data_IF_970754970078
#
_entry.id   IF_970754970078
#
_cell.length_a   1.000
_cell.length_b   1.000
_cell.length_c   1.000
_cell.angle_alpha   90.00
_cell.angle_beta   90.00
_cell.angle_gamma   90.00
#
_symmetry.space_group_name_H-M   'P 1'
#
loop_
_entity.id
_entity.type
_entity.pdbx_description
1 polymer ?
#
# COMPACT_ATOMS: atom_id res chain seq x y z
N UNK A 1 -58.58 -15.90 -0.05
CA UNK A 1 -58.66 -14.47 0.41
C UNK A 1 -57.55 -14.53 1.88
N UNK A 2 -58.08 -14.96 2.42
CA UNK A 2 -57.07 -15.29 4.12
C UNK A 2 -55.58 -15.15 3.52
N UNK A 3 -55.30 -15.90 2.68
CA UNK A 3 -53.69 -16.28 2.35
C UNK A 3 -52.70 -14.97 1.85
N UNK A 4 -53.55 -14.49 1.06
CA UNK A 4 -53.40 -13.10 0.01
C UNK A 4 -53.29 -12.42 1.59
N UNK A 5 -54.01 -12.03 2.07
CA UNK A 5 -54.08 -10.90 3.44
C UNK A 5 -52.52 -11.57 4.47
N UNK A 6 -52.17 -12.96 4.62
CA UNK A 6 -51.15 -13.07 5.41
C UNK A 6 -49.69 -12.77 4.72
N UNK A 7 -49.83 -12.32 3.65
CA UNK A 7 -48.52 -12.49 2.24
C UNK A 7 -48.21 -10.90 2.72
N UNK A 8 -49.39 -10.37 2.34
CA UNK A 8 -49.64 -8.58 2.62
C UNK A 8 -49.25 -8.19 4.15
N UNK A 9 -49.64 -9.21 4.80
CA UNK A 9 -49.45 -8.62 6.47
C UNK A 9 -47.58 -9.01 6.67
N UNK A 10 -47.60 -9.79 5.89
CA UNK A 10 -45.58 -10.27 6.36
C UNK A 10 -44.98 -9.34 5.69
N UNK A 11 -45.22 -8.76 4.53
CA UNK A 11 -44.34 -7.73 3.57
C UNK A 11 -44.47 -6.29 4.67
N UNK A 12 -45.73 -5.92 4.69
CA UNK A 12 -45.82 -4.76 5.45
C UNK A 12 -45.06 -4.86 7.06
N UNK A 13 -44.77 -5.96 7.45
CA UNK A 13 -44.48 -6.16 8.86
C UNK A 13 -42.80 -5.88 8.44
N UNK A 14 -42.35 -6.96 7.62
CA UNK A 14 -40.49 -6.67 6.79
C UNK A 14 -40.02 -5.52 6.81
N UNK A 15 -41.45 -5.23 6.04
CA UNK A 15 -40.70 -3.53 5.09
C UNK A 15 -40.93 -2.50 6.92
N UNK A 16 -42.09 -2.44 7.71
CA UNK A 16 -41.37 -1.35 8.58
C UNK A 16 -40.49 -2.21 9.54
N UNK A 17 -40.44 -3.07 9.79
CA UNK A 17 -38.76 -3.57 10.49
C UNK A 17 -37.67 -2.90 9.93
N UNK A 18 -37.70 -3.13 8.46
CA UNK A 18 -36.96 -2.47 7.71
C UNK A 18 -36.73 -0.78 8.00
N UNK A 19 -37.34 -0.49 7.76
CA UNK A 19 -37.63 1.71 7.61
C UNK A 19 -37.34 2.02 9.45
N UNK A 20 -37.82 1.30 10.52
CA UNK A 20 -37.16 1.31 11.30
C UNK A 20 -36.16 1.23 11.82
N UNK A 21 -35.44 0.13 11.59
CA UNK A 21 -33.69 -0.34 11.29
C UNK A 21 -32.71 0.62 10.31
N UNK A 22 -33.28 1.06 9.37
CA UNK A 22 -32.89 2.64 8.82
C UNK A 22 -32.93 3.64 9.36
N UNK A 23 -34.07 3.73 9.96
CA UNK A 23 -33.98 5.08 10.90
C UNK A 23 -33.47 5.27 12.10
N UNK A 24 -33.06 3.99 12.80
CA UNK A 24 -32.37 3.89 13.56
C UNK A 24 -31.00 3.54 13.61
N UNK A 25 -30.13 3.63 11.99
CA UNK A 25 -28.93 3.32 11.30
C UNK A 25 -28.39 5.11 10.80
N UNK A 26 -29.61 5.95 10.53
CA UNK A 26 -28.92 7.36 10.42
C UNK A 26 -28.02 8.27 11.08
N UNK A 27 -28.85 8.00 12.47
CA UNK A 27 -27.96 8.63 13.66
C UNK A 27 -26.66 7.94 13.86
N UNK A 28 -26.67 6.73 13.75
CA UNK A 28 -25.80 6.13 14.01
C UNK A 28 -24.20 6.66 13.14
N UNK A 29 -24.55 6.96 12.08
CA UNK A 29 -23.63 7.82 10.67
C UNK A 29 -22.90 8.57 11.45
N UNK A 30 -23.72 9.52 12.20
CA UNK A 30 -23.32 11.19 12.53
C UNK A 30 -22.62 10.91 14.08
N UNK A 31 -22.84 9.64 14.76
CA UNK A 31 -22.17 9.52 15.88
C UNK A 31 -20.79 8.05 15.97
N UNK A 32 -20.47 8.35 15.01
CA UNK A 32 -19.25 7.73 14.55
C UNK A 32 -18.26 8.55 14.45
N UNK A 33 -17.26 8.43 15.17
CA UNK A 33 -16.13 9.40 15.45
C UNK A 33 -15.47 9.67 13.85
N UNK A 34 -15.57 10.46 13.17
CA UNK A 34 -14.85 10.79 12.30
C UNK A 34 -13.43 10.30 11.95
N UNK A 35 -12.55 9.35 11.44
CA UNK A 35 -11.17 9.22 11.60
C UNK A 35 -10.68 11.15 11.25
N UNK A 36 -9.43 10.97 12.07
CA UNK A 36 -8.80 12.42 12.57
C UNK A 36 -8.39 12.51 10.70
N UNK A 37 -9.21 13.69 10.18
CA UNK A 37 -8.86 13.99 9.00
C UNK A 37 -7.15 14.58 9.20
N UNK A 38 -6.10 14.69 9.01
CA UNK A 38 -4.74 15.21 8.89
C UNK A 38 -4.89 15.98 8.60
N UNK A 39 -5.15 17.47 9.31
CA UNK A 39 -5.32 18.87 8.62
C UNK A 39 -3.80 19.67 8.57
N UNK A 40 -3.02 19.48 7.46
CA UNK A 40 -1.64 20.10 6.89
C UNK A 40 -2.31 22.19 7.15
N UNK A 41 -2.59 22.57 8.36
CA UNK A 41 -2.74 23.91 8.09
C UNK A 41 -1.64 25.01 7.87
N UNK A 42 -0.81 24.66 7.54
CA UNK A 42 0.24 25.72 7.75
C UNK A 42 1.19 25.62 6.32
N UNK A 43 1.28 26.47 5.61
CA UNK A 43 1.94 27.08 4.37
C UNK A 43 3.53 26.88 4.81
N UNK A 44 4.02 27.01 5.62
CA UNK A 44 5.32 26.93 6.73
C UNK A 44 5.68 25.43 6.76
N UNK A 45 4.95 24.51 7.07
CA UNK A 45 5.04 22.87 6.93
C UNK A 45 5.51 22.61 5.56
N UNK A 46 4.60 23.07 4.35
CA UNK A 46 4.77 22.84 3.05
C UNK A 46 6.55 22.81 2.75
N UNK A 47 6.84 24.17 3.01
CA UNK A 47 8.40 24.37 2.69
C UNK A 47 8.89 23.41 3.52
N UNK A 48 8.39 23.11 4.30
CA UNK A 48 9.42 22.12 5.49
C UNK A 48 10.05 20.64 4.25
N UNK A 49 8.65 19.70 4.22
CA UNK A 49 8.72 19.12 3.36
C UNK A 49 9.09 18.80 1.93
N UNK A 50 9.29 20.24 1.47
CA UNK A 50 9.89 20.70 -0.11
C UNK A 50 11.74 20.59 0.26
N UNK A 51 12.09 20.59 1.57
CA UNK A 51 13.18 20.91 1.19
C UNK A 51 13.73 19.70 2.29
N UNK A 52 13.08 18.59 2.47
CA UNK A 52 13.55 17.69 2.71
C UNK A 52 14.50 16.21 1.71
N UNK A 53 15.12 15.88 2.31
CA UNK A 53 15.46 14.50 1.15
C UNK A 53 14.59 13.64 0.79
N UNK A 54 14.77 12.72 -0.47
CA UNK A 54 14.02 11.96 -0.62
C UNK A 54 13.83 10.66 0.40
N UNK A 55 15.34 10.52 1.36
CA UNK A 55 15.01 9.56 2.27
C UNK A 55 14.40 9.57 3.55
N UNK A 56 14.89 11.60 4.03
CA UNK A 56 13.95 11.56 5.17
C UNK A 56 12.51 11.64 4.77
N UNK A 57 12.29 12.26 3.76
CA UNK A 57 11.00 11.85 2.82
C UNK A 57 10.17 10.74 3.30
N UNK A 58 11.15 9.85 2.83
CA UNK A 58 10.05 8.18 3.06
C UNK A 58 9.89 7.81 4.47
N UNK A 59 10.67 8.43 5.31
CA UNK A 59 10.44 7.84 7.17
C UNK A 59 9.11 8.50 7.23
N UNK A 60 8.67 9.52 6.87
CA UNK A 60 6.86 9.71 7.23
C UNK A 60 6.30 8.90 7.12
N UNK A 61 5.34 9.11 7.99
CA UNK A 61 3.64 8.04 7.61
C UNK A 61 3.42 8.01 6.44
N UNK A 62 2.78 7.13 6.00
CA UNK A 62 1.57 7.23 4.52
C UNK A 62 1.02 7.80 4.35
N UNK A 63 -0.08 8.15 5.36
CA UNK A 63 -1.22 8.94 5.28
C UNK A 63 -1.00 10.61 4.94
N UNK A 64 0.49 10.85 5.93
CA UNK A 64 1.19 12.48 5.86
C UNK A 64 1.44 12.63 4.52
N UNK A 65 2.42 11.74 3.76
CA UNK A 65 2.95 11.69 2.49
C UNK A 65 1.41 11.97 1.26
N UNK A 66 0.48 11.08 1.58
CA UNK A 66 -0.63 11.39 0.66
C UNK A 66 -0.80 12.82 0.58
N UNK A 67 -1.37 13.06 2.02
CA UNK A 67 -2.10 14.46 2.12
C UNK A 67 -1.17 15.66 1.60
N UNK A 68 0.36 15.36 2.11
CA UNK A 68 1.33 16.36 1.00
C UNK A 68 1.20 16.45 -0.13
N UNK A 69 1.29 15.33 -0.44
CA UNK A 69 1.23 15.20 -2.41
C UNK A 69 -0.58 15.27 -2.86
N UNK A 70 -1.15 15.13 -2.41
CA UNK A 70 -2.63 15.44 -2.42
C UNK A 70 -2.47 17.67 -2.54
N UNK A 71 -2.40 17.85 -1.69
CA UNK A 71 -2.02 19.51 -1.46
C UNK A 71 -1.46 20.17 -3.08
N UNK A 72 -0.04 19.46 -3.11
CA UNK A 72 1.03 19.78 -4.07
C UNK A 72 0.10 19.52 -5.78
N UNK A 73 -0.72 18.67 -5.24
CA UNK A 73 -1.55 18.65 -6.78
C UNK A 73 -2.59 19.55 -6.81
N UNK A 74 -3.03 20.12 -6.09
CA UNK A 74 -4.37 21.04 -5.77
C UNK A 74 -3.57 22.20 -6.50
N UNK A 75 -2.38 22.59 -5.90
CA UNK A 75 -1.26 23.62 -5.78
C UNK A 75 -0.67 23.73 -7.86
N UNK A 76 -1.36 22.21 -8.23
CA UNK A 76 -0.64 22.33 -9.31
C UNK A 76 1.43 21.99 -10.00
N UNK A 77 1.85 21.42 -8.71
CA UNK A 77 3.38 21.35 -8.28
C UNK A 77 3.27 19.94 -8.51
N UNK A 78 4.55 19.38 -8.72
CA UNK A 78 5.19 17.95 -8.95
C UNK A 78 4.67 17.66 -7.39
N UNK A 79 4.73 16.48 -7.52
CA UNK A 79 4.54 15.32 -6.37
C UNK A 79 6.34 15.02 -5.62
N UNK A 80 6.08 14.65 -4.64
CA UNK A 80 7.20 14.15 -3.48
C UNK A 80 7.54 12.87 -3.82
N UNK A 81 8.33 11.96 -4.19
CA UNK A 81 8.60 10.40 -4.76
C UNK A 81 9.89 10.15 -4.61
N UNK A 82 9.84 9.23 -3.36
CA UNK A 82 11.20 8.58 -3.05
C UNK A 82 11.29 7.20 -4.19
N UNK A 83 12.53 7.10 -4.27
CA UNK A 83 12.92 6.78 -5.66
C UNK A 83 14.12 5.55 -5.27
N UNK A 84 13.43 3.98 -5.89
CA UNK A 84 15.11 2.93 -6.37
C UNK A 84 16.34 3.05 -5.71
N UNK A 85 16.84 4.28 -6.57
CA UNK A 85 17.92 5.14 -6.60
C UNK A 85 18.10 5.91 -5.37
N UNK A 86 16.74 6.12 -4.69
CA UNK A 86 17.80 7.04 -3.30
C UNK A 86 18.30 5.96 -2.41
N UNK A 87 18.03 5.27 -2.33
CA UNK A 87 18.35 3.93 -1.68
C UNK A 87 19.34 3.30 -1.31
N UNK A 88 20.75 2.92 -0.28
CA UNK A 88 21.86 2.07 -1.03
C UNK A 88 21.34 1.14 0.63
N UNK A 89 21.81 -0.49 -0.14
CA UNK A 89 21.61 -1.39 1.28
C UNK A 89 22.43 -1.20 2.31
N UNK A 90 23.74 -0.88 1.62
CA UNK A 90 24.89 -0.72 3.17
C UNK A 90 24.21 0.56 3.47
N UNK A 91 24.08 1.47 3.01
CA UNK A 91 23.76 2.60 4.08
C UNK A 91 22.61 2.83 4.55
N UNK A 92 21.28 2.03 4.61
CA UNK A 92 20.39 1.55 4.90
C UNK A 92 20.60 0.89 6.03
N UNK A 93 21.12 -0.31 6.31
CA UNK A 93 21.93 -1.16 7.21
C UNK A 93 22.74 -0.56 8.33
N UNK A 94 23.85 0.42 7.47
CA UNK A 94 24.65 1.03 8.29
C UNK A 94 23.95 2.15 9.52
N UNK A 95 22.84 2.79 8.83
CA UNK A 95 21.85 3.54 9.28
C UNK A 95 20.65 3.08 10.39
N UNK A 96 20.54 1.76 10.18
CA UNK A 96 19.49 1.32 10.65
C UNK A 96 18.35 1.03 10.09
N UNK A 97 18.03 2.39 9.26
CA UNK A 97 17.01 2.37 8.37
C UNK A 97 16.23 1.00 8.23
N UNK A 98 16.90 -0.28 7.66
CA UNK A 98 16.60 -1.24 7.58
C UNK A 98 15.40 -1.71 9.08
N UNK A 99 15.94 -1.77 9.93
CA UNK A 99 14.93 -2.07 11.24
C UNK A 99 13.92 -1.02 11.16
N UNK A 100 14.10 0.00 10.90
CA UNK A 100 13.15 1.51 11.05
C UNK A 100 12.08 0.52 9.89
N UNK A 101 12.33 0.54 8.96
CA UNK A 101 11.21 0.16 7.26
C UNK A 101 10.79 -1.75 7.79
N UNK A 102 11.53 -2.49 8.61
CA UNK A 102 10.51 -3.35 9.39
C UNK A 102 9.51 -3.44 10.52
N UNK A 103 9.73 -2.05 11.03
CA UNK A 103 8.78 -2.08 12.09
C UNK A 103 7.79 -1.43 11.55
N UNK A 104 8.13 0.16 10.89
CA UNK A 104 7.09 0.59 10.41
C UNK A 104 6.32 0.18 9.21
N UNK A 105 6.59 -0.92 9.03
CA UNK A 105 5.83 -1.26 7.55
C UNK A 105 4.49 -2.12 7.63
N UNK A 106 4.43 -2.90 8.65
CA UNK A 106 2.77 -2.93 9.38
C UNK A 106 2.15 -2.10 9.00
N UNK A 107 1.87 -0.55 9.90
CA UNK A 107 1.73 0.67 9.98
C UNK A 107 1.16 1.34 8.62
N UNK A 108 2.46 1.00 7.64
CA UNK A 108 2.35 1.55 6.11
C UNK A 108 1.21 0.54 5.53
N UNK A 109 1.18 -0.68 5.36
CA UNK A 109 0.62 -1.64 4.80
C UNK A 109 -1.27 -1.45 5.55
N UNK A 110 -1.18 -0.97 6.69
CA UNK A 110 -2.91 -0.84 7.09
C UNK A 110 -3.05 0.39 6.43
N UNK A 111 -2.58 1.86 6.25
CA UNK A 111 -2.69 2.81 5.64
C UNK A 111 -3.36 2.59 4.27
N UNK A 112 -2.09 2.10 3.24
CA UNK A 112 -2.53 1.44 1.81
C UNK A 112 -3.94 0.65 2.23
N UNK A 113 -4.04 -0.32 2.62
CA UNK A 113 -5.21 -1.34 2.58
C UNK A 113 -6.58 -0.20 2.86
N UNK A 114 -6.90 0.44 4.13
CA UNK A 114 -7.74 1.28 4.44
C UNK A 114 -8.04 2.50 3.31
N UNK A 115 -6.54 3.03 2.62
CA UNK A 115 -7.16 3.78 1.59
C UNK A 115 -7.64 3.09 0.25
N UNK A 116 -7.04 2.01 0.25
CA UNK A 116 -7.68 1.23 -1.17
C UNK A 116 -9.54 0.98 -0.62
N UNK A 117 -9.49 0.07 0.57
CA UNK A 117 -10.81 -0.24 0.86
C UNK A 117 -11.48 1.20 0.74
N UNK A 118 -11.58 2.73 1.26
CA UNK A 118 -12.26 3.17 1.22
C UNK A 118 -12.49 3.85 -0.84
N UNK A 119 -11.12 3.67 -1.09
CA UNK A 119 -11.86 3.83 -2.74
C UNK A 119 -12.82 3.30 -3.72
N UNK A 120 -12.19 1.47 -3.19
CA UNK A 120 -13.09 0.56 -3.36
C UNK A 120 -14.61 0.56 -2.95
N UNK A 121 -14.97 1.23 -2.32
CA UNK A 121 -16.31 1.03 -1.69
C UNK A 121 -17.09 2.23 -2.01
N UNK A 122 -16.49 3.41 -2.93
CA UNK A 122 -17.16 4.98 -3.43
C UNK A 122 -17.08 4.57 -4.60
N UNK A 123 -17.69 4.43 -5.49
CA UNK A 123 -17.74 4.60 -7.32
C UNK A 123 -17.60 5.62 -7.75
N UNK A 124 -17.79 7.20 -7.38
CA UNK A 124 -16.97 8.10 -7.27
C UNK A 124 -16.00 8.52 -7.27
N UNK A 125 -15.43 8.19 -6.01
CA UNK A 125 -13.86 8.23 -5.50
C UNK A 125 -12.94 7.28 -6.30
N UNK A 126 -13.70 6.11 -6.56
CA UNK A 126 -12.82 4.89 -7.18
C UNK A 126 -12.61 5.68 -9.19
N UNK A 127 -13.34 6.45 -9.86
CA UNK A 127 -13.46 7.21 -10.52
C UNK A 127 -12.91 8.23 -11.14
N UNK A 128 -12.52 9.20 -10.18
CA UNK A 128 -11.66 10.01 -9.74
C UNK A 128 -10.24 9.47 -9.26
N UNK A 129 -9.92 8.64 -8.85
CA UNK A 129 -8.46 7.89 -8.11
C UNK A 129 -8.36 7.37 -9.57
N UNK A 130 -8.60 6.68 -10.42
CA UNK A 130 -8.59 5.81 -11.89
C UNK A 130 -7.95 7.25 -12.80
N UNK A 131 -8.52 8.32 -12.75
CA UNK A 131 -8.03 9.50 -13.52
C UNK A 131 -6.87 9.96 -13.09
N UNK A 132 -6.51 10.35 -12.04
CA UNK A 132 -6.04 10.79 -10.97
C UNK A 132 -4.44 10.14 -10.98
N UNK A 133 -4.52 8.15 -10.65
CA UNK A 133 -3.58 7.45 -10.29
C UNK A 133 -2.68 7.59 -12.05
N UNK A 134 -3.40 7.36 -13.25
CA UNK A 134 -2.85 7.43 -14.58
C UNK A 134 -2.35 8.46 -15.06
N UNK A 135 -2.81 9.90 -14.99
CA UNK A 135 -1.89 11.42 -14.67
C UNK A 135 -0.74 11.29 -14.19
N UNK A 136 -0.73 10.52 -12.56
CA UNK A 136 0.77 10.79 -11.75
C UNK A 136 1.50 9.35 -12.30
N UNK A 137 1.52 8.65 -12.70
CA UNK A 137 2.10 7.66 -13.38
C UNK A 137 2.99 7.93 -14.55
N UNK A 138 1.57 9.03 -15.24
CA UNK A 138 2.92 9.42 -16.65
C UNK A 138 3.58 10.50 -16.27
N UNK A 139 3.44 11.53 -15.07
CA UNK A 139 4.43 12.04 -14.84
C UNK A 139 6.03 11.63 -13.92
N UNK A 140 5.14 10.70 -13.51
CA UNK A 140 6.71 9.84 -13.03
C UNK A 140 7.18 9.32 -13.55
N UNK A 141 6.46 8.25 -14.69
CA UNK A 141 7.72 8.05 -15.97
C UNK A 141 8.22 9.08 -16.72
N UNK A 142 7.71 10.03 -16.93
CA UNK A 142 8.06 11.21 -18.00
C UNK A 142 9.82 11.58 -17.04
N UNK A 143 10.06 11.99 -15.41
CA UNK A 143 11.18 12.33 -14.94
C UNK A 143 11.56 11.35 -14.63
N UNK A 144 11.55 9.92 -14.82
CA UNK A 144 12.48 8.85 -14.33
C UNK A 144 12.99 8.04 -15.27
N UNK A 145 14.42 7.40 -14.56
CA UNK A 145 15.16 6.62 -15.52
C UNK A 145 14.76 5.25 -15.09
N UNK A 146 13.62 4.36 -15.96
CA UNK A 146 13.05 2.94 -15.81
C UNK A 146 14.34 1.77 -15.63
N UNK A 147 15.29 2.36 -16.59
CA UNK A 147 16.50 1.42 -16.49
C UNK A 147 17.20 1.85 -15.59
N UNK A 148 17.50 2.93 -14.75
CA UNK A 148 18.25 3.17 -13.56
C UNK A 148 17.58 2.73 -12.50
N UNK A 149 16.18 2.61 -12.19
CA UNK A 149 15.04 2.07 -11.40
C UNK A 149 15.38 1.03 -11.26
N UNK A 150 15.52 0.07 -12.59
CA UNK A 150 15.27 -1.31 -12.41
C UNK A 150 16.65 -1.90 -12.19
N UNK A 151 17.81 -1.57 -12.53
CA UNK A 151 19.53 -1.90 -11.63
C UNK A 151 19.50 -1.50 -10.31
N UNK A 152 19.01 -0.26 -9.79
CA UNK A 152 18.52 0.04 -8.46
C UNK A 152 18.15 -1.10 -7.63
N UNK A 153 16.86 -1.55 -8.10
CA UNK A 153 16.19 -2.54 -7.28
C UNK A 153 16.56 -3.60 -7.33
N UNK A 154 16.98 -3.89 -8.22
CA UNK A 154 17.79 -5.46 -8.56
C UNK A 154 19.21 -5.39 -7.52
N UNK A 155 20.15 -4.10 -7.18
CA UNK A 155 20.54 -3.91 -6.68
C UNK A 155 20.71 -4.53 -5.21
N UNK A 156 19.53 -3.37 -5.27
CA UNK A 156 18.97 -3.68 -3.62
C UNK A 156 18.88 -4.94 -2.90
N UNK A 157 17.80 -5.52 -4.20
CA UNK A 157 17.27 -6.94 -3.39
C UNK A 157 18.52 -7.87 -3.20
N UNK A 158 19.46 -7.67 -4.62
CA UNK A 158 20.64 -9.06 -4.47
C UNK A 158 21.40 -8.66 -3.09
N UNK A 159 21.68 -7.29 -2.66
CA UNK A 159 22.71 -7.41 -1.80
C UNK A 159 21.74 -7.63 -0.48
N UNK A 160 20.43 -7.37 -0.36
CA UNK A 160 19.80 -7.86 1.09
C UNK A 160 19.70 -9.82 1.03
N UNK A 161 19.33 -10.06 -0.53
CA UNK A 161 19.56 -12.01 -0.23
C UNK A 161 20.77 -12.44 -0.20
N UNK A 162 22.01 -11.56 -0.42
CA UNK A 162 23.25 -12.09 -0.22
C UNK A 162 23.37 -12.20 1.59
N UNK A 163 22.91 -10.96 2.03
CA UNK A 163 22.91 -10.58 3.70
C UNK A 163 22.50 -11.31 4.51
N UNK A 164 21.28 -12.03 4.04
CA UNK A 164 20.11 -12.82 4.56
C UNK A 164 20.42 -13.94 4.57
N UNK A 165 21.62 -14.53 3.74
CA UNK A 165 21.88 -15.83 3.88
C UNK A 165 21.23 -16.43 2.71
N UNK A 166 20.95 -16.18 1.61
CA UNK A 166 20.34 -16.88 0.14
C UNK A 166 21.30 -16.80 -0.46
N UNK A 167 22.66 -16.96 -0.11
CA UNK A 167 24.09 -17.13 -1.34
C UNK A 167 23.50 -17.93 -2.18
N UNK A 168 22.82 -18.99 -2.46
CA UNK A 168 21.99 -20.08 -3.24
C UNK A 168 21.48 -19.69 -4.25
N UNK A 169 20.74 -18.26 -4.30
CA UNK A 169 20.26 -17.45 -5.21
C UNK A 169 21.14 -17.94 -6.68
N UNK A 170 21.94 -17.88 -6.80
CA UNK A 170 22.42 -18.77 -8.22
C UNK A 170 22.58 -19.72 -8.55
N UNK A 171 22.51 -20.47 -7.40
CA UNK A 171 22.43 -22.07 -7.74
C UNK A 171 20.97 -22.52 -8.33
N UNK A 172 20.46 -22.04 -7.61
CA UNK A 172 18.83 -22.50 -8.17
C UNK A 172 18.15 -21.69 -8.12
N UNK A 173 18.35 -20.93 -9.54
CA UNK A 173 17.53 -19.97 -10.04
C UNK A 173 15.84 -19.91 -10.09
N UNK A 174 15.39 -21.00 -10.53
CA UNK A 174 14.22 -21.43 -10.65
C UNK A 174 13.01 -21.55 -8.90
N UNK A 175 13.99 -21.67 -7.93
CA UNK A 175 13.51 -21.78 -6.67
C UNK A 175 13.33 -20.62 -6.29
N UNK A 176 14.19 -19.97 -6.51
CA UNK A 176 13.80 -18.37 -5.93
C UNK A 176 12.96 -17.79 -6.99
N UNK A 177 12.98 -17.44 -8.21
CA UNK A 177 11.93 -16.94 -9.30
C UNK A 177 10.42 -17.65 -8.36
N UNK A 178 10.51 -18.99 -7.91
CA UNK A 178 8.96 -19.31 -7.63
C UNK A 178 8.56 -18.84 -6.19
N UNK A 179 9.62 -18.55 -5.50
CA UNK A 179 9.45 -17.66 -3.84
C UNK A 179 8.91 -16.42 -4.04
N UNK A 180 9.89 -15.63 -5.34
CA UNK A 180 9.47 -14.84 -5.76
C UNK A 180 7.77 -14.07 -6.72
N UNK A 181 7.47 -14.89 -7.45
CA UNK A 181 6.36 -15.30 -7.72
C UNK A 181 5.50 -15.54 -6.57
N UNK A 182 5.55 -15.92 -6.02
CA UNK A 182 4.80 -16.34 -4.78
C UNK A 182 4.33 -15.03 -3.62
N UNK A 183 5.78 -14.35 -3.27
CA UNK A 183 5.70 -13.58 -2.67
C UNK A 183 5.04 -12.12 -3.14
N UNK A 184 5.07 -12.26 -4.29
CA UNK A 184 4.58 -10.83 -5.40
C UNK A 184 3.38 -11.81 -6.61
N UNK A 185 2.48 -12.63 -6.32
CA UNK A 185 1.79 -12.88 -7.25
C UNK A 185 1.50 -11.39 -8.46
N UNK A 186 1.26 -12.15 -9.62
CA UNK A 186 1.07 -11.16 -10.54
C UNK A 186 -0.67 -10.50 -10.58
N UNK A 187 -0.58 -9.22 -10.57
CA UNK A 187 -2.15 -8.61 -10.25
C UNK A 187 -2.46 -8.84 -11.82
N UNK A 188 -2.19 -9.15 -12.81
CA UNK A 188 -2.76 -8.93 -14.18
C UNK A 188 -2.50 -10.71 -14.55
N UNK A 189 -3.07 -10.68 -15.86
CA UNK A 189 -2.64 -11.59 -16.40
C UNK A 189 -1.25 -11.83 -17.52
N UNK A 190 -0.08 -12.41 -17.30
CA UNK A 190 1.04 -12.36 -17.29
C UNK A 190 0.71 -12.74 -19.11
N UNK A 191 -0.17 -13.44 -19.19
CA UNK A 191 -0.06 -13.89 -20.48
C UNK A 191 -0.56 -12.79 -22.07
N UNK A 192 -1.41 -11.45 -21.20
CA UNK A 192 -1.55 -10.17 -22.47
C UNK A 192 -0.21 -9.01 -22.24
N UNK A 193 0.93 -9.35 -21.77
CA UNK A 193 2.44 -8.76 -21.30
C UNK A 193 2.98 -8.97 -22.63
N UNK A 194 2.94 -8.40 -23.77
CA UNK A 194 3.59 -8.28 -24.94
C UNK A 194 4.99 -7.63 -24.21
N UNK A 195 6.27 -7.29 -25.16
CA UNK A 195 7.56 -6.72 -24.43
C UNK A 195 7.51 -5.11 -24.60
N UNK A 196 6.60 -4.82 -24.78
CA UNK A 196 6.29 -3.45 -24.38
C UNK A 196 5.53 -2.70 -22.87
N UNK A 197 6.68 -3.59 -21.91
CA UNK A 197 6.28 -3.29 -20.74
C UNK A 197 5.68 -1.99 -20.14
N UNK A 198 5.99 -0.85 -20.95
CA UNK A 198 5.57 0.52 -20.20
C UNK A 198 4.15 0.74 -20.62
N UNK A 199 3.10 0.30 -20.71
CA UNK A 199 2.24 0.12 -21.32
C UNK A 199 1.13 -0.70 -20.56
N UNK A 200 1.31 -0.56 -19.10
CA UNK A 200 0.19 -1.61 -18.41
C UNK A 200 -0.61 0.05 -18.20
N UNK A 201 -1.37 0.25 -19.53
CA UNK A 201 -2.93 1.35 -19.47
C UNK A 201 -4.10 -0.06 -18.93
N UNK A 202 -4.87 0.96 -17.76
CA UNK A 202 -6.59 -0.34 -17.26
C UNK A 202 -7.16 0.67 -18.34
N UNK A 203 -7.50 -0.29 -19.32
CA UNK A 203 -8.32 0.27 -20.53
C UNK A 203 -9.87 0.48 -19.97
N UNK A 204 -10.52 -0.49 -19.05
CA UNK A 204 -11.73 0.04 -18.36
C UNK A 204 -11.26 -0.47 -16.89
N UNK A 205 -12.36 0.44 -16.49
CA UNK A 205 -12.99 0.42 -14.83
C UNK A 205 -12.81 -0.43 -14.12
N UNK A 206 -13.56 -1.49 -14.91
CA UNK A 206 -13.81 -2.89 -14.33
C UNK A 206 -12.47 -3.71 -14.17
N UNK A 207 -11.35 -3.96 -14.94
CA UNK A 207 -10.24 -3.99 -14.90
C UNK A 207 -8.89 -3.41 -13.94
N UNK A 208 -9.22 -2.03 -13.63
CA UNK A 208 -8.86 -1.36 -12.58
C UNK A 208 -9.51 -1.76 -11.15
N UNK A 209 -10.66 -1.86 -10.97
CA UNK A 209 -10.97 -2.52 -9.57
C UNK A 209 -10.46 -3.85 -9.48
N UNK A 210 -10.80 -4.59 -10.68
CA UNK A 210 -10.59 -5.81 -10.41
C UNK A 210 -8.69 -5.72 -9.30
N UNK A 211 -8.06 -5.31 -10.05
CA UNK A 211 -6.64 -5.11 -9.65
C UNK A 211 -6.74 -4.58 -8.48
N UNK A 212 -7.11 -3.43 -7.97
CA UNK A 212 -7.06 -2.89 -6.57
C UNK A 212 -7.67 -3.99 -5.85
N UNK A 213 -8.72 -4.94 -6.10
CA UNK A 213 -8.85 -5.96 -5.02
C UNK A 213 -8.39 -7.54 -4.92
N UNK A 214 -7.24 -7.29 -5.90
CA UNK A 214 -6.35 -8.21 -6.21
C UNK A 214 -4.86 -7.71 -5.27
N UNK A 215 -4.93 -6.51 -5.14
CA UNK A 215 -3.53 -5.83 -4.74
C UNK A 215 -4.14 -5.95 -2.85
N UNK A 216 -5.54 -5.46 -2.90
CA UNK A 216 -5.71 -5.75 -1.67
C UNK A 216 -6.07 -6.99 -0.75
N UNK A 217 -6.14 -7.76 -1.52
CA UNK A 217 -5.98 -9.12 -1.19
C UNK A 217 -4.94 -10.19 -0.82
N UNK A 218 -3.74 -9.06 -1.69
CA UNK A 218 -2.29 -9.51 -1.43
C UNK A 218 -1.77 -8.65 -0.15
N UNK A 219 -2.04 -7.45 0.21
CA UNK A 219 -1.93 -6.67 1.45
C UNK A 219 -2.44 -7.53 2.84
N UNK A 220 -3.27 -7.73 2.58
CA UNK A 220 -3.95 -8.66 3.80
C UNK A 220 -3.08 -9.98 4.19
N UNK A 221 -2.55 -10.55 3.17
CA UNK A 221 -1.86 -11.80 3.39
C UNK A 221 -1.06 -11.39 4.00
N UNK A 222 -0.19 -10.17 3.55
CA UNK A 222 1.14 -9.85 4.04
C UNK A 222 0.69 -9.70 6.09
N UNK A 223 -0.35 -8.80 5.91
CA UNK A 223 -0.91 -8.58 7.23
C UNK A 223 -1.12 -9.36 8.28
N UNK A 224 -1.40 -10.59 7.63
CA UNK A 224 -2.17 -11.78 8.15
C UNK A 224 -0.60 -12.67 8.90
N UNK A 225 0.49 -12.79 7.63
CA UNK A 225 1.99 -13.24 7.99
C UNK A 225 2.42 -12.54 9.06
N UNK A 226 2.07 -11.37 9.15
CA UNK A 226 3.05 -10.63 9.83
C UNK A 226 2.66 -10.98 11.29
N UNK A 227 0.97 -10.81 11.61
CA UNK A 227 0.40 -11.50 13.10
C UNK A 227 0.65 -12.75 13.07
N UNK A 228 0.96 -13.66 12.45
CA UNK A 228 1.62 -15.21 12.94
C UNK A 228 2.91 -14.97 13.28
N UNK A 229 3.66 -14.61 12.68
CA UNK A 229 4.94 -14.73 13.01
C UNK A 229 5.38 -13.94 14.73
N UNK A 230 4.94 -12.65 14.55
CA UNK A 230 5.17 -12.25 16.19
C UNK A 230 4.28 -13.05 16.81
N UNK A 231 3.24 -13.78 16.53
CA UNK A 231 3.18 -14.77 17.76
C UNK A 231 3.61 -15.80 18.04
N UNK A 232 4.51 -16.06 16.73
CA UNK A 232 5.98 -17.01 16.47
C UNK A 232 7.35 -16.70 17.62
N UNK A 233 7.28 -15.83 17.10
CA UNK A 233 8.62 -15.17 17.85
C UNK A 233 8.18 -14.00 19.22
N UNK A 234 7.32 -13.79 19.52
CA UNK A 234 6.67 -13.07 20.53
C UNK A 234 6.93 -13.91 22.03
N UNK A 235 7.18 -14.83 21.74
CA UNK A 235 8.04 -15.82 23.02
C UNK A 235 9.48 -15.99 23.15
N UNK A 236 10.09 -15.35 22.04
CA UNK A 236 11.35 -14.94 22.24
C UNK A 236 11.46 -13.84 22.16
N UNK A 237 12.25 -12.83 23.26
CA UNK A 237 12.42 -11.54 23.21
C UNK A 237 13.50 -11.29 21.97
N UNK A 238 13.48 -10.64 20.89
CA UNK A 238 14.77 -10.44 20.18
C UNK A 238 15.44 -9.62 21.04
N UNK A 239 16.38 -10.76 22.28
CA UNK A 239 17.81 -10.02 22.38
C UNK A 239 18.20 -9.68 21.29
N UNK A 240 18.36 -8.43 21.03
CA UNK A 240 19.19 -7.76 20.01
C UNK A 240 20.88 -8.23 20.44
N UNK A 241 21.28 -8.91 19.78
CA UNK A 241 22.41 -9.37 19.70
C UNK A 241 23.15 -8.02 19.35
N UNK A 242 23.51 -7.44 20.63
CA UNK A 242 24.94 -6.45 20.49
C UNK A 242 26.19 -7.62 20.26
N UNK A 243 26.41 -7.92 19.15
CA UNK A 243 27.82 -8.10 19.01
C UNK A 243 28.83 -7.45 19.47
N UNK A 244 28.78 -6.94 20.51
CA UNK A 244 30.27 -6.22 20.74
C UNK A 244 31.03 -7.64 21.50
N UNK A 245 31.37 -8.27 20.45
CA UNK A 245 32.65 -9.74 20.85
C UNK A 245 32.85 -10.42 19.35
N UNK A 246 33.29 -9.88 18.80
CA UNK A 246 34.27 -10.72 17.51
C UNK A 246 35.02 -10.18 17.43
N UNK A 247 36.36 -9.26 17.46
CA UNK A 247 37.50 -8.97 16.53
C UNK A 247 38.54 -10.14 17.02
N UNK A 248 39.22 -10.64 16.58
CA UNK A 248 40.72 -10.80 16.49
C UNK A 248 41.14 -9.75 16.76
#
# INVERSE_FOLDING_TARGET
TEYAAAEMACLVACGTVSVVAFLLYLPLRVMMPRPPTASLEEEEEMERYLRMSPKEWSKLPMDLRWSVNAKLHEEGRDMLVARWSDFDYAEDLRTGDLVYLHDRSQATFRSIRHRMTRVLCDRGLLAQHHGVVEAQRQKILAHCDLEAERAAFARWTTSYFEDAGYYTWLQWPDVYKTMIMNAFPPLDDLSRYSTDRDRVRYETMEAYETRLFRLLAHLDRHEQMYKHNTSVFGGRELSVMTSSQLLP
#
